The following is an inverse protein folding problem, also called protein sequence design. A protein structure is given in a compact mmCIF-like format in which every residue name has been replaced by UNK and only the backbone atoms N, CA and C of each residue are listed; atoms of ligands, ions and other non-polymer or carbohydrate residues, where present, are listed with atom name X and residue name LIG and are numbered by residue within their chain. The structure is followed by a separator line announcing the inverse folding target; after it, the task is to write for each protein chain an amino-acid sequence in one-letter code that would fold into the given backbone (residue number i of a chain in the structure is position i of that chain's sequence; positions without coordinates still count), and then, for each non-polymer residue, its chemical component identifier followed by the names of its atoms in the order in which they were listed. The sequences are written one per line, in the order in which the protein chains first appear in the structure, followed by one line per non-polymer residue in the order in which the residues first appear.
data_IF_105693555242
#
_entry.id   IF_105693555242
#
_cell.length_a   1.000
_cell.length_b   1.000
_cell.length_c   1.000
_cell.angle_alpha   90.00
_cell.angle_beta   90.00
_cell.angle_gamma   90.00
#
_symmetry.space_group_name_H-M   'P 1'
#
loop_
_entity.id
_entity.type
_entity.pdbx_description
1 polymer ?
#
# COMPACT_ATOMS: atom_id res chain seq x y z
N UNK A 1 53.42 45.08 24.59
CA UNK A 1 53.29 45.17 23.20
C UNK A 1 53.17 43.48 22.76
N UNK A 2 52.07 43.13 21.84
CA UNK A 2 51.10 42.90 21.43
C UNK A 2 50.67 41.71 21.40
N UNK A 3 49.56 40.93 22.29
CA UNK A 3 48.87 39.53 22.67
C UNK A 3 47.90 39.87 20.91
N UNK A 4 48.40 38.54 20.17
CA UNK A 4 47.44 38.11 19.17
C UNK A 4 47.05 37.19 19.11
N UNK A 5 45.90 36.94 19.83
CA UNK A 5 44.54 36.09 20.05
C UNK A 5 44.53 35.85 19.04
N UNK A 6 44.69 34.44 18.60
CA UNK A 6 43.85 33.71 17.27
C UNK A 6 42.65 32.81 17.83
N UNK A 7 41.78 33.18 16.81
CA UNK A 7 40.10 32.65 17.27
C UNK A 7 40.15 31.85 15.72
N UNK A 8 39.92 30.61 16.26
CA UNK A 8 39.78 29.74 15.03
C UNK A 8 38.44 29.39 15.56
N UNK A 9 37.62 29.57 14.12
CA UNK A 9 36.38 29.51 14.19
C UNK A 9 36.06 28.51 13.85
N UNK A 10 34.87 28.04 14.32
CA UNK A 10 33.60 26.57 13.87
C UNK A 10 33.99 26.15 12.27
N UNK A 11 34.17 24.94 12.27
CA UNK A 11 33.87 23.48 11.30
C UNK A 11 33.03 22.70 12.12
N UNK A 12 31.87 23.00 12.24
CA UNK A 12 30.65 21.61 12.64
C UNK A 12 30.30 21.27 11.13
N UNK A 13 31.51 19.88 10.72
CA UNK A 13 30.67 19.02 9.62
C UNK A 13 29.72 18.48 10.38
N UNK A 14 28.09 19.40 9.57
CA UNK A 14 27.16 18.31 9.90
C UNK A 14 27.41 16.94 8.92
N UNK A 15 27.27 16.17 9.57
CA UNK A 15 27.19 14.78 8.38
C UNK A 15 26.01 15.31 7.57
N UNK A 16 26.36 15.66 6.24
CA UNK A 16 25.36 15.51 4.78
C UNK A 16 24.88 14.16 5.29
N UNK A 17 23.45 14.46 5.15
CA UNK A 17 23.05 13.07 5.54
C UNK A 17 22.93 11.74 4.15
N UNK A 18 23.83 11.11 5.08
CA UNK A 18 24.10 9.93 3.37
C UNK A 18 22.62 9.94 3.12
N UNK A 19 21.93 10.15 2.14
CA UNK A 19 20.64 9.44 1.02
C UNK A 19 21.28 8.15 1.51
N UNK A 20 21.67 7.28 2.33
CA UNK A 20 20.94 5.73 2.35
C UNK A 20 20.07 5.86 1.66
N UNK A 21 19.89 5.80 0.32
CA UNK A 21 19.26 4.53 -0.72
C UNK A 21 19.50 3.44 0.46
N UNK A 22 18.71 3.12 0.98
CA UNK A 22 18.44 1.70 1.65
C UNK A 22 17.67 1.05 0.76
N UNK A 23 18.52 -0.12 -0.12
CA UNK A 23 18.23 -0.78 -1.31
C UNK A 23 16.74 -1.50 -0.86
N UNK A 24 15.68 -0.40 -1.65
CA UNK A 24 14.38 -1.23 -1.04
C UNK A 24 13.98 -2.22 -1.30
N UNK A 25 14.11 -3.48 -0.39
CA UNK A 25 14.26 -4.90 -0.55
C UNK A 25 12.48 -5.00 -0.95
N UNK A 26 12.22 -5.70 -2.62
CA UNK A 26 10.94 -5.85 -2.93
C UNK A 26 10.57 -7.18 -2.28
N UNK A 27 9.38 -6.75 -1.64
CA UNK A 27 8.46 -7.42 -0.83
C UNK A 27 8.20 -9.06 -1.70
N UNK A 28 9.08 -9.85 -1.22
CA UNK A 28 8.62 -11.80 -1.66
C UNK A 28 7.58 -12.00 -1.96
N UNK A 29 6.22 -11.43 -1.01
CA UNK A 29 5.33 -11.88 -1.46
C UNK A 29 4.87 -11.55 -2.80
N UNK A 30 5.02 -10.51 -3.26
CA UNK A 30 4.81 -10.11 -4.64
C UNK A 30 5.20 -10.59 -6.00
N UNK A 31 6.28 -11.30 -5.88
CA UNK A 31 6.39 -12.26 -6.62
C UNK A 31 6.49 -13.74 -6.82
N UNK A 32 5.38 -14.03 -5.58
CA UNK A 32 4.86 -15.51 -5.33
C UNK A 32 3.30 -15.93 -5.96
N UNK A 33 3.99 -16.72 -6.99
CA UNK A 33 2.69 -17.12 -7.96
C UNK A 33 1.74 -18.03 -6.96
N UNK A 34 2.06 -18.23 -5.61
CA UNK A 34 1.07 -19.32 -4.68
C UNK A 34 0.22 -17.68 -3.81
N UNK A 35 0.85 -16.52 -3.90
CA UNK A 35 -0.07 -15.47 -3.30
C UNK A 35 -0.64 -14.55 -4.26
N UNK A 36 -0.58 -14.09 -5.84
CA UNK A 36 -1.33 -14.59 -6.84
C UNK A 36 -2.67 -15.13 -6.84
N UNK A 37 -2.20 -16.26 -6.58
CA UNK A 37 -3.40 -17.62 -6.90
C UNK A 37 -4.42 -17.34 -5.70
N UNK A 38 -4.04 -17.19 -4.62
CA UNK A 38 -5.17 -17.01 -3.16
C UNK A 38 -5.39 -15.79 -3.60
N UNK A 39 -4.80 -14.72 -3.67
CA UNK A 39 -5.68 -13.48 -4.27
C UNK A 39 -6.56 -13.56 -5.54
N UNK A 40 -6.11 -14.65 -6.53
CA UNK A 40 -6.95 -14.55 -7.48
C UNK A 40 -8.75 -15.35 -7.34
N UNK A 41 -7.94 -16.18 -6.45
CA UNK A 41 -9.33 -17.05 -6.13
C UNK A 41 -10.08 -16.59 -5.20
N UNK A 42 -9.84 -15.46 -4.18
CA UNK A 42 -10.51 -14.73 -3.37
C UNK A 42 -11.54 -13.49 -4.08
N UNK A 43 -10.45 -13.01 -4.96
CA UNK A 43 -11.31 -11.48 -6.13
C UNK A 43 -12.01 -12.39 -6.84
N UNK A 44 -12.08 -13.35 -7.66
CA UNK A 44 -13.16 -13.97 -8.26
C UNK A 44 -14.31 -14.56 -7.97
N UNK A 45 -14.18 -15.17 -6.22
CA UNK A 45 -15.93 -15.26 -5.18
C UNK A 45 -16.25 -14.12 -5.42
N UNK A 46 -15.41 -12.78 -4.69
CA UNK A 46 -16.22 -11.43 -4.58
C UNK A 46 -16.64 -10.84 -5.82
N UNK A 47 -16.18 -11.38 -7.33
CA UNK A 47 -16.97 -10.26 -8.28
C UNK A 47 -17.73 -11.11 -9.00
N UNK A 48 -18.51 -12.61 -8.43
CA UNK A 48 -19.23 -13.09 -9.17
C UNK A 48 -20.66 -12.65 -8.32
N UNK A 49 -20.48 -12.18 -7.17
CA UNK A 49 -21.66 -11.62 -6.09
C UNK A 49 -21.74 -9.95 -6.13
N UNK A 50 -20.50 -9.29 -6.72
CA UNK A 50 -20.49 -8.17 -7.29
C UNK A 50 -21.61 -8.04 -8.02
N UNK A 51 -22.64 -6.75 -8.30
CA UNK A 51 -24.00 -6.76 -9.19
C UNK A 51 -23.31 -5.13 -9.73
N UNK A 52 -22.47 -4.85 -9.25
CA UNK A 52 -22.50 -2.49 -9.73
C UNK A 52 -20.17 -3.44 -10.15
N UNK A 53 -20.48 -3.66 -11.86
CA UNK A 53 -18.96 -3.66 -12.89
C UNK A 53 -18.82 -2.45 -13.00
N UNK A 54 -19.65 -1.32 -13.03
CA UNK A 54 -19.44 -0.23 -13.75
C UNK A 54 -18.69 0.29 -12.98
N UNK A 55 -18.58 0.86 -11.74
CA UNK A 55 -17.63 1.67 -10.77
C UNK A 55 -16.61 0.67 -10.24
N UNK A 56 -15.63 1.10 -10.05
CA UNK A 56 -14.11 1.14 -8.79
C UNK A 56 -14.39 1.75 -7.63
N UNK A 57 -13.66 1.28 -6.58
CA UNK A 57 -13.54 1.75 -5.83
C UNK A 57 -11.83 2.16 -5.82
N UNK A 58 -11.09 1.61 -6.03
CA UNK A 58 -9.68 2.17 -6.46
C UNK A 58 -9.33 2.94 -7.30
N UNK A 59 -8.43 3.91 -7.55
CA UNK A 59 -8.02 4.81 -8.35
C UNK A 59 -7.17 4.29 -9.41
N UNK A 60 -7.64 4.85 -10.43
CA UNK A 60 -6.86 4.08 -11.79
C UNK A 60 -5.20 4.92 -11.89
N UNK A 61 -4.80 3.87 -11.64
CA UNK A 61 -3.11 4.01 -12.00
C UNK A 61 -3.24 3.79 -13.37
N UNK A 62 -2.37 4.63 -14.08
CA UNK A 62 -1.60 4.11 -15.61
C UNK A 62 -0.11 3.43 -15.65
N UNK A 63 -0.31 3.55 -16.91
CA UNK A 63 1.26 2.66 -16.58
C UNK A 63 2.17 3.94 -16.52
N UNK A 64 2.37 4.88 -16.82
CA UNK A 64 2.99 6.20 -16.75
C UNK A 64 2.79 6.57 -14.67
N UNK A 65 1.83 6.32 -14.61
CA UNK A 65 1.45 6.85 -12.78
C UNK A 65 2.53 5.96 -12.25
N UNK A 66 2.33 4.24 -12.37
CA UNK A 66 2.84 3.56 -11.82
C UNK A 66 4.61 3.26 -11.80
N UNK A 67 4.82 4.15 -12.84
CA UNK A 67 6.50 4.90 -12.59
C UNK A 67 6.75 6.08 -12.04
N UNK A 68 6.00 6.68 -11.37
CA UNK A 68 5.86 7.58 -10.42
C UNK A 68 6.69 7.22 -8.96
N UNK A 69 7.51 7.92 -8.46
CA UNK A 69 8.61 7.29 -7.31
C UNK A 69 7.31 7.09 -6.67
N UNK A 70 6.46 8.34 -6.03
CA UNK A 70 5.39 7.66 -4.75
C UNK A 70 4.23 6.87 -4.99
N UNK A 71 4.44 6.46 -6.21
CA UNK A 71 3.14 5.88 -6.51
C UNK A 71 3.39 4.02 -5.49
N UNK A 72 4.66 3.43 -5.72
CA UNK A 72 4.46 2.26 -4.90
C UNK A 72 4.18 2.76 -3.31
N UNK A 73 4.16 3.87 -3.07
CA UNK A 73 4.03 4.32 -1.01
C UNK A 73 2.60 4.54 -1.24
N UNK A 74 2.14 5.19 -2.48
CA UNK A 74 0.40 5.42 -1.94
C UNK A 74 -0.46 4.14 -2.46
N UNK A 75 0.07 3.28 -2.91
CA UNK A 75 -0.18 2.11 -3.14
C UNK A 75 0.01 1.13 -1.79
N UNK A 76 0.80 1.45 -1.25
CA UNK A 76 1.19 0.54 0.09
C UNK A 76 0.31 1.59 1.29
N UNK A 77 -0.22 2.89 1.25
CA UNK A 77 -0.81 3.48 2.45
C UNK A 77 -2.68 2.93 1.51
N UNK A 78 -2.88 2.65 0.61
CA UNK A 78 -3.96 2.02 0.18
C UNK A 78 -4.04 0.08 0.77
N UNK A 79 -3.17 -0.16 0.87
CA UNK A 79 -2.77 -1.46 1.66
C UNK A 79 -3.07 -1.56 3.36
N UNK A 80 -2.21 -0.53 3.62
CA UNK A 80 -2.57 -0.51 4.90
C UNK A 80 -3.98 0.01 5.42
N UNK A 81 -5.16 0.49 4.96
CA UNK A 81 -6.41 0.83 4.84
C UNK A 81 -7.36 -0.58 4.43
N UNK A 82 -6.94 -1.12 3.55
CA UNK A 82 -7.28 -3.49 3.15
C UNK A 82 -6.88 -3.98 3.93
N UNK A 83 -5.84 -3.62 5.07
CA UNK A 83 -5.20 -4.62 5.99
C UNK A 83 -6.37 -4.75 7.07
N UNK A 84 -6.61 -3.12 7.43
CA UNK A 84 -6.93 -2.42 8.88
C UNK A 84 -8.62 -2.85 8.79
N UNK A 85 -9.14 -2.30 7.55
CA UNK A 85 -10.93 -2.19 7.49
C UNK A 85 -11.39 -2.93 6.28
N UNK A 86 -11.00 -3.61 5.72
CA UNK A 86 -11.45 -4.31 4.18
C UNK A 86 -10.85 -5.75 4.72
N UNK A 87 -9.99 -6.25 4.63
CA UNK A 87 -9.39 -7.88 4.80
C UNK A 87 -8.85 -8.33 6.74
N UNK A 88 -10.07 -6.92 7.07
CA UNK A 88 -9.51 -7.55 8.90
C UNK A 88 -10.56 -8.97 9.31
N UNK A 89 -9.51 -9.64 9.99
CA UNK A 89 -10.47 -10.88 10.33
C UNK A 89 -11.89 -11.21 10.92
N UNK A 90 -12.92 -11.22 10.97
CA UNK A 90 -13.21 -11.92 12.00
C UNK A 90 -14.34 -13.18 11.15
N UNK A 91 -15.15 -14.11 12.51
CA UNK A 91 -15.48 -15.61 12.15
C UNK A 91 -15.87 -15.81 10.52
N UNK A 92 -17.01 -14.68 10.52
CA UNK A 92 -17.81 -14.59 8.99
C UNK A 92 -17.35 -14.89 7.99
N UNK A 93 -16.43 -13.62 8.19
CA UNK A 93 -15.49 -13.45 6.59
C UNK A 93 -14.43 -14.42 6.41
N UNK A 94 -13.61 -15.18 7.55
CA UNK A 94 -12.76 -15.85 7.12
C UNK A 94 -13.57 -17.24 6.67
N UNK A 95 -14.95 -17.65 7.21
CA UNK A 95 -16.10 -18.56 6.38
C UNK A 95 -16.05 -18.21 4.37
N UNK A 96 -16.62 -16.83 4.12
CA UNK A 96 -17.35 -16.49 3.06
C UNK A 96 -15.60 -16.62 1.92
N UNK A 97 -14.25 -16.48 2.82
CA UNK A 97 -13.24 -16.11 1.93
C UNK A 97 -12.22 -17.34 2.41
N UNK A 98 -12.18 -18.72 2.46
CA UNK A 98 -11.50 -19.42 3.08
C UNK A 98 -10.15 -19.54 3.03
N UNK A 99 -9.85 -18.35 1.85
CA UNK A 99 -7.85 -18.48 1.89
C UNK A 99 -7.69 -17.26 2.37
N UNK A 100 -8.81 -16.43 3.11
CA UNK A 100 -8.58 -14.90 2.83
C UNK A 100 -6.86 -14.84 4.18
N UNK A 101 -6.95 -15.86 5.10
CA UNK A 101 -6.16 -15.96 6.32
C UNK A 101 -4.53 -15.90 5.58
N UNK A 102 -4.30 -16.17 4.59
CA UNK A 102 -2.94 -16.66 3.94
C UNK A 102 -2.50 -15.20 3.30
N UNK A 103 -3.71 -14.73 2.61
CA UNK A 103 -3.56 -13.69 1.87
C UNK A 103 -3.36 -12.32 2.32
N UNK A 104 -3.94 -12.32 3.66
CA UNK A 104 -3.54 -11.20 4.80
C UNK A 104 -2.47 -11.43 4.77
N UNK A 105 -1.62 -13.16 5.33
CA UNK A 105 -0.58 -12.76 5.91
C UNK A 105 0.60 -12.50 4.99
N UNK A 106 0.22 -12.74 4.14
CA UNK A 106 0.89 -12.39 2.72
C UNK A 106 1.20 -10.83 2.52
N UNK A 107 0.06 -10.50 2.65
CA UNK A 107 -0.34 -9.09 2.55
C UNK A 107 0.23 -7.85 3.37
N UNK A 108 0.35 -8.65 4.71
CA UNK A 108 1.25 -7.67 5.85
C UNK A 108 2.37 -8.10 5.77
N UNK A 109 3.20 -8.99 4.98
CA UNK A 109 4.63 -9.41 4.71
C UNK A 109 5.15 -8.36 3.58
N UNK A 110 4.23 -7.69 2.82
CA UNK A 110 4.29 -6.58 1.73
C UNK A 110 4.45 -5.35 2.62
N UNK A 111 3.44 -4.95 3.21
CA UNK A 111 3.12 -4.08 4.36
C UNK A 111 4.53 -3.77 5.12
N UNK A 112 4.54 -4.48 5.92
CA UNK A 112 5.78 -4.50 6.73
C UNK A 112 7.12 -4.30 6.21
N UNK A 113 7.46 -4.80 4.72
CA UNK A 113 8.51 -4.43 4.16
C UNK A 113 8.48 -3.55 3.43
N UNK A 114 7.25 -2.91 3.30
CA UNK A 114 7.17 -1.43 2.40
C UNK A 114 7.25 -0.04 3.82
N UNK A 115 6.56 -0.39 5.00
CA UNK A 115 6.47 1.05 5.36
C UNK A 115 7.53 1.57 6.24
N UNK A 116 8.12 0.83 6.26
CA UNK A 116 9.98 1.80 6.75
C UNK A 116 10.28 2.67 5.58
N UNK A 117 9.65 2.57 4.41
CA UNK A 117 10.25 3.45 3.38
C UNK A 117 8.91 4.58 3.21
N UNK A 118 7.75 4.24 4.00
CA UNK A 118 6.25 4.86 3.29
C UNK A 118 5.89 5.92 4.49
N UNK A 119 7.16 6.45 5.28
CA UNK A 119 7.02 7.04 6.46
C UNK A 119 6.16 8.62 6.47
N UNK A 120 6.45 9.08 5.08
CA UNK A 120 5.89 10.19 5.07
C UNK A 120 4.82 10.85 5.28
N UNK A 121 4.00 11.35 6.54
CA UNK A 121 2.68 11.50 6.76
C UNK A 121 2.19 12.15 5.41
N UNK A 122 2.83 13.24 4.51
CA UNK A 122 2.64 13.85 3.34
C UNK A 122 2.04 12.39 1.93
N UNK A 123 2.24 11.30 2.57
CA UNK A 123 1.97 10.42 1.42
C UNK A 123 0.42 9.37 2.53
N UNK A 124 0.42 9.80 3.36
CA UNK A 124 -1.04 9.12 3.91
C UNK A 124 -2.13 10.23 3.84
N UNK A 125 -2.00 11.47 3.81
CA UNK A 125 -2.53 12.61 3.16
C UNK A 125 -2.78 12.78 1.89
N UNK A 126 -2.28 12.17 1.03
CA UNK A 126 -2.10 11.98 -0.40
C UNK A 126 -3.56 11.93 -1.19
N UNK A 127 -3.65 12.74 -1.83
CA UNK A 127 -5.10 13.37 -2.43
C UNK A 127 -5.97 11.36 -3.20
N UNK A 128 -4.98 10.68 -3.64
CA UNK A 128 -5.00 9.50 -4.09
C UNK A 128 -5.93 8.36 -2.91
N UNK A 129 -4.91 8.43 -1.97
CA UNK A 129 -5.64 8.00 -0.47
C UNK A 129 -6.73 8.29 0.16
N UNK A 130 -6.93 9.62 0.08
CA UNK A 130 -8.31 10.51 0.52
C UNK A 130 -9.49 9.67 -0.47
N UNK A 131 -9.42 9.32 -1.51
CA UNK A 131 -10.17 9.83 -2.20
C UNK A 131 -10.52 8.38 -2.52
N UNK A 132 -10.06 7.66 -2.26
CA UNK A 132 -9.91 5.76 -1.85
C UNK A 132 -11.19 5.64 -0.70
N UNK A 133 -10.73 5.94 0.40
CA UNK A 133 -10.90 6.11 1.57
C UNK A 133 -12.61 6.73 1.85
N UNK A 134 -12.54 7.33 1.14
CA UNK A 134 -13.86 8.64 1.03
C UNK A 134 -14.98 7.45 -0.18
N UNK A 135 -14.09 7.24 -1.30
CA UNK A 135 -15.53 6.09 -1.38
C UNK A 135 -15.50 5.14 -1.19
N UNK A 136 -14.82 4.33 -0.43
CA UNK A 136 -14.94 3.43 0.31
C UNK A 136 -15.99 3.26 1.14
N UNK A 137 -15.90 4.43 2.27
CA UNK A 137 -16.98 5.41 3.11
C UNK A 137 -17.64 4.83 2.85
N UNK A 138 -18.15 5.89 1.91
CA UNK A 138 -19.46 5.88 1.31
C UNK A 138 -20.17 5.26 0.82
N UNK A 139 -19.62 4.16 -0.02
CA UNK A 139 -20.05 3.02 -0.39
C UNK A 139 -20.63 1.73 0.73
N UNK A 140 -19.81 2.08 2.17
CA UNK A 140 -20.11 1.39 2.91
C UNK A 140 -21.08 2.04 4.01
N UNK A 141 -21.20 3.08 3.87
CA UNK A 141 -22.55 3.81 4.32
C UNK A 141 -24.00 3.35 3.92
N UNK A 142 -23.72 3.00 2.45
CA UNK A 142 -24.87 2.63 2.22
C UNK A 142 -25.38 0.92 2.36
N UNK A 143 -24.02 0.39 2.20
CA UNK A 143 -24.05 -1.04 2.41
C UNK A 143 -23.07 -1.80 2.86
N UNK A 144 -22.39 -1.92 4.00
CA UNK A 144 -21.12 -2.15 4.45
C UNK A 144 -20.52 -3.28 3.52
N UNK A 145 -21.38 -4.73 4.00
CA UNK A 145 -21.31 -5.93 2.92
C UNK A 145 -21.07 -6.21 1.63
N UNK A 146 -21.45 -5.18 0.87
CA UNK A 146 -21.31 -5.10 -0.99
C UNK A 146 -20.05 -4.46 -1.05
N UNK A 147 -20.03 -2.93 -0.16
CA UNK A 147 -18.71 -2.45 0.12
C UNK A 147 -17.63 -3.52 0.10
N UNK A 148 -17.54 -3.61 1.26
CA UNK A 148 -16.39 -4.87 1.57
C UNK A 148 -15.85 -5.47 0.88
N UNK A 149 -17.21 -6.96 -0.01
CA UNK A 149 -17.41 -7.86 -1.56
C UNK A 149 -16.36 -7.05 -2.31
N UNK A 150 -16.84 -5.87 -2.56
CA UNK A 150 -16.39 -4.81 -3.72
C UNK A 150 -14.87 -5.01 -3.79
N UNK A 151 -14.50 -4.35 -2.62
CA UNK A 151 -12.94 -3.49 -2.10
C UNK A 151 -12.11 -5.12 -1.90
N UNK A 152 -12.96 -6.20 -1.74
CA UNK A 152 -12.08 -7.31 -1.48
C UNK A 152 -12.02 -8.20 -3.21
N UNK A 153 -13.16 -7.82 -4.10
CA UNK A 153 -12.81 -7.84 -5.57
C UNK A 153 -11.76 -7.42 -6.62
N UNK A 154 -11.18 -6.07 -5.56
CA UNK A 154 -10.83 -5.18 -6.06
C UNK A 154 -9.20 -5.23 -5.46
N UNK A 155 -9.01 -6.36 -4.76
CA UNK A 155 -7.29 -6.39 -4.50
C UNK A 155 -6.86 -7.22 -5.34
N UNK A 156 -6.87 -7.82 -6.40
CA UNK A 156 -5.83 -7.78 -7.47
C UNK A 156 -5.58 -7.01 -8.06
N UNK A 157 -6.25 -5.75 -8.47
CA UNK A 157 -5.53 -4.91 -9.11
C UNK A 157 -5.11 -3.78 -8.09
N UNK A 158 -5.06 -3.85 -6.54
CA UNK A 158 -3.96 -3.36 -6.05
C UNK A 158 -2.58 -3.98 -5.67
N UNK A 159 -2.78 -5.24 -5.70
CA UNK A 159 -1.39 -5.98 -5.72
C UNK A 159 -0.88 -5.87 -6.99
N UNK A 160 -1.63 -5.87 -8.25
CA UNK A 160 -0.98 -5.31 -9.13
C UNK A 160 -0.21 -4.37 -9.21
N UNK A 161 -0.70 -3.29 -8.97
CA UNK A 161 -0.06 -1.85 -8.65
C UNK A 161 0.87 -2.13 -7.58
N UNK A 162 0.90 -2.34 -6.60
CA UNK A 162 2.27 -2.92 -5.61
C UNK A 162 3.63 -3.66 -6.45
N UNK A 163 2.89 -4.71 -7.00
CA UNK A 163 4.06 -5.46 -8.07
C UNK A 163 4.94 -4.73 -9.17
N UNK A 164 3.96 -4.13 -9.80
CA UNK A 164 4.59 -2.78 -10.90
C UNK A 164 5.08 -1.56 -10.18
N UNK A 165 5.08 -1.02 -9.41
CA UNK A 165 5.77 0.09 -8.85
C UNK A 165 6.63 0.12 -7.64
N UNK A 166 6.34 -1.04 -7.02
CA UNK A 166 7.67 -1.33 -5.96
C UNK A 166 8.70 -2.48 -6.29
N UNK A 167 8.85 -1.77 -7.54
CA UNK A 167 10.52 -2.12 -7.87
C UNK A 167 11.62 -1.59 -7.05
N UNK A 168 12.23 -2.92 -7.29
CA UNK A 168 14.05 -2.39 -5.80
C UNK A 168 14.97 -1.54 -7.34
N UNK A 169 14.56 -0.33 -8.38
CA UNK A 169 15.29 0.59 -8.38
C UNK A 169 14.76 1.51 -8.51
N UNK A 170 14.06 2.16 -7.55
CA UNK A 170 14.33 3.87 -7.39
C UNK A 170 15.18 4.51 -6.17
#
# INVERSE_FOLDING_TARGET
MKLLTLFVVLGWSFPSGLSMHLMRHRPKPLDSPNTWNGISVMTDHAQKEDKDHETRLLPVFSGAMLKDDDSCCINAHILEFYLKHILHGDEHFDKTYPHVRFVRSDLRRVQNVLQPHCISRSLAEHIIVKEFEEKYNASAKKNLAAARNKAVGETIILFHYLFESCNARM
#
